data_IF_148435304110
#
_entry.id   IF_148435304110
#
_cell.length_a   1.000
_cell.length_b   1.000
_cell.length_c   1.000
_cell.angle_alpha   90.00
_cell.angle_beta   90.00
_cell.angle_gamma   90.00
#
_symmetry.space_group_name_H-M   'P 1'
#
loop_
_entity.id
_entity.type
_entity.pdbx_description
1 polymer ?
#
# COMPACT_ATOMS: atom_id res chain seq x y z
N UNK A 1 14.90 39.88 -5.24
CA UNK A 1 14.42 40.12 -4.11
C UNK A 1 14.89 38.77 -3.56
N UNK A 2 15.48 38.71 -2.57
CA UNK A 2 15.79 36.94 -1.26
C UNK A 2 14.38 36.62 -0.23
N UNK A 3 13.67 35.91 -1.24
CA UNK A 3 12.37 35.45 -0.11
C UNK A 3 12.92 34.79 0.68
N UNK A 4 12.52 35.27 1.86
CA UNK A 4 13.24 34.79 3.30
C UNK A 4 11.95 33.29 3.37
N UNK A 5 12.74 32.27 3.72
CA UNK A 5 12.27 31.45 4.12
C UNK A 5 11.01 31.86 5.63
N UNK A 6 10.19 30.84 5.30
CA UNK A 6 9.08 31.21 6.49
C UNK A 6 9.14 30.92 7.39
N UNK A 7 9.07 31.57 8.61
CA UNK A 7 9.23 31.61 9.69
C UNK A 7 9.47 30.06 10.45
N UNK A 8 10.13 29.68 11.27
CA UNK A 8 10.15 28.33 12.50
C UNK A 8 8.81 27.63 12.54
N UNK A 9 7.86 28.84 13.19
CA UNK A 9 6.22 28.43 13.59
C UNK A 9 5.13 27.71 12.50
N UNK A 10 5.38 28.87 11.34
CA UNK A 10 4.77 28.15 9.97
C UNK A 10 5.00 26.62 9.50
N UNK A 11 6.54 26.41 9.62
CA UNK A 11 7.19 24.89 8.82
C UNK A 11 6.62 24.02 9.54
N UNK A 12 6.57 24.04 11.64
CA UNK A 12 5.84 23.18 12.29
C UNK A 12 4.31 22.70 12.08
N UNK A 13 3.44 23.83 11.79
CA UNK A 13 2.30 23.65 11.19
C UNK A 13 1.81 23.29 10.02
N UNK A 14 2.97 23.43 9.23
CA UNK A 14 2.71 22.98 7.52
C UNK A 14 3.05 21.42 7.72
N UNK A 15 4.22 20.93 8.68
CA UNK A 15 4.26 19.34 8.92
C UNK A 15 3.14 18.53 9.46
N UNK A 16 2.69 19.14 10.74
CA UNK A 16 1.37 18.90 11.38
C UNK A 16 -0.01 19.20 10.59
N UNK A 17 -0.28 19.69 9.57
CA UNK A 17 -0.77 19.24 8.35
C UNK A 17 -0.73 18.16 7.51
N UNK A 18 1.14 17.91 6.97
CA UNK A 18 0.38 16.96 5.89
C UNK A 18 0.30 15.59 7.02
N UNK A 19 1.29 15.48 8.15
CA UNK A 19 0.73 14.23 9.17
C UNK A 19 -0.97 13.92 9.48
N UNK A 20 -1.69 15.20 9.94
CA UNK A 20 -3.05 14.91 9.71
C UNK A 20 -3.73 14.57 8.86
N UNK A 21 -3.77 15.12 7.34
CA UNK A 21 -3.65 14.70 6.04
C UNK A 21 -3.57 13.45 6.02
N UNK A 22 -2.79 13.12 5.99
CA UNK A 22 -1.94 11.47 5.41
C UNK A 22 -3.22 10.67 6.76
N UNK A 23 -2.80 11.12 8.02
CA UNK A 23 -3.68 10.27 8.86
C UNK A 23 -5.43 10.03 8.51
N UNK A 24 -5.63 10.97 7.98
CA UNK A 24 -7.02 11.10 7.43
C UNK A 24 -7.48 10.26 5.95
N UNK A 25 -6.35 10.47 5.25
CA UNK A 25 -6.26 9.59 4.16
C UNK A 25 -6.28 8.20 4.34
N UNK A 26 -5.14 7.90 5.15
CA UNK A 26 -5.73 6.67 5.30
C UNK A 26 -6.31 5.61 6.14
N UNK A 27 -7.29 6.61 7.08
CA UNK A 27 -8.14 6.37 7.98
C UNK A 27 -9.65 6.21 6.98
N UNK A 28 -9.53 7.43 6.30
CA UNK A 28 -10.84 7.08 5.40
C UNK A 28 -10.93 5.65 4.16
N UNK A 29 -9.01 5.59 3.70
CA UNK A 29 -9.05 4.03 2.91
C UNK A 29 -9.52 2.66 3.43
N UNK A 30 -8.45 2.98 4.68
CA UNK A 30 -9.62 2.03 6.14
C UNK A 30 -10.66 1.95 6.06
N UNK A 31 -11.51 2.75 6.60
CA UNK A 31 -12.78 2.53 6.47
C UNK A 31 -13.61 2.04 5.26
N UNK A 32 -13.13 1.90 3.80
CA UNK A 32 -13.94 1.15 2.85
C UNK A 32 -13.44 0.11 3.32
N UNK A 33 -11.82 -0.22 3.49
CA UNK A 33 -11.43 -1.87 2.67
C UNK A 33 -11.94 -2.76 3.01
N UNK A 34 -13.06 -3.17 4.60
CA UNK A 34 -14.03 -4.05 4.65
C UNK A 34 -15.00 -3.85 4.17
N UNK A 35 -15.91 -3.31 3.33
CA UNK A 35 -17.33 -3.19 3.19
C UNK A 35 -16.79 -2.98 1.81
N UNK A 36 -16.26 -2.44 0.83
CA UNK A 36 -16.73 -2.34 -0.48
C UNK A 36 -16.74 -3.38 -1.26
N UNK A 37 -15.73 -4.56 -0.93
CA UNK A 37 -16.46 -6.10 -1.62
C UNK A 37 -17.18 -6.62 -1.24
N UNK A 38 -17.91 -6.31 0.28
CA UNK A 38 -19.38 -6.49 0.33
C UNK A 38 -20.55 -5.86 -0.09
N UNK A 39 -20.13 -3.93 -0.51
CA UNK A 39 -21.41 -3.57 -1.51
C UNK A 39 -21.16 -3.82 -3.06
N UNK A 40 -20.19 -4.61 -3.36
CA UNK A 40 -20.26 -4.99 -4.50
C UNK A 40 -20.79 -6.29 -5.02
N UNK A 41 -20.87 -6.78 -4.22
CA UNK A 41 -21.43 -8.34 -3.77
C UNK A 41 -23.15 -8.79 -4.00
N UNK A 42 -23.69 -7.43 -2.43
CA UNK A 42 -24.66 -7.00 -2.67
C UNK A 42 -25.33 -6.52 -4.14
N UNK A 43 -24.49 -5.97 -5.15
CA UNK A 43 -25.34 -5.48 -6.68
C UNK A 43 -25.24 -6.75 -7.41
N UNK A 44 -24.82 -8.03 -6.96
CA UNK A 44 -25.02 -9.32 -7.83
C UNK A 44 -25.64 -10.68 -7.17
N UNK A 45 -26.41 -10.25 -6.39
CA UNK A 45 -27.46 -11.28 -5.88
C UNK A 45 -26.76 -11.89 -4.72
N UNK A 46 -25.65 -11.30 -4.42
CA UNK A 46 -24.59 -11.94 -3.66
C UNK A 46 -23.92 -13.29 -3.72
N UNK A 47 -23.92 -13.52 -5.66
CA UNK A 47 -22.81 -14.03 -6.02
C UNK A 47 -21.65 -14.04 -5.50
N UNK A 48 -20.59 -14.82 -4.81
CA UNK A 48 -19.30 -14.14 -4.31
C UNK A 48 -18.24 -14.66 -5.29
N UNK A 49 -18.58 -15.38 -6.46
CA UNK A 49 -17.81 -15.77 -7.35
C UNK A 49 -17.72 -14.34 -8.31
N UNK A 50 -19.26 -13.95 -8.83
CA UNK A 50 -19.01 -12.71 -9.53
C UNK A 50 -18.50 -11.38 -8.86
N UNK A 51 -19.26 -11.51 -7.73
CA UNK A 51 -18.61 -10.43 -7.15
C UNK A 51 -16.72 -10.27 -7.41
N UNK A 52 -16.25 -11.37 -6.68
CA UNK A 52 -14.46 -11.27 -6.70
C UNK A 52 -14.03 -10.73 -8.04
N UNK A 53 -14.68 -11.21 -9.32
CA UNK A 53 -14.23 -10.75 -10.40
C UNK A 53 -14.64 -9.16 -11.20
N UNK A 54 -15.36 -8.91 -10.35
CA UNK A 54 -15.88 -7.49 -10.66
C UNK A 54 -15.06 -6.60 -9.69
N UNK A 55 -14.80 -7.38 -8.07
CA UNK A 55 -13.59 -6.23 -7.44
C UNK A 55 -12.24 -6.27 -8.06
N UNK A 56 -11.83 -7.56 -8.97
CA UNK A 56 -10.75 -7.98 -9.13
C UNK A 56 -10.16 -6.68 -10.20
N UNK A 57 -11.55 -6.31 -11.14
CA UNK A 57 -11.35 -5.25 -12.06
C UNK A 57 -11.33 -3.67 -11.79
N UNK A 58 -11.79 -3.55 -10.72
CA UNK A 58 -12.24 -2.70 -9.98
C UNK A 58 -10.82 -2.05 -9.39
N UNK A 59 -9.47 -3.33 -8.70
CA UNK A 59 -8.72 -3.05 -7.96
C UNK A 59 -7.58 -2.76 -9.23
N UNK A 60 -8.05 -3.33 -10.64
CA UNK A 60 -6.93 -2.99 -11.47
C UNK A 60 -7.07 -1.67 -12.24
N UNK A 61 -8.39 -1.85 -12.69
CA UNK A 61 -8.52 -0.08 -12.68
C UNK A 61 -8.28 0.70 -11.52
N UNK A 62 -8.33 1.27 -10.31
CA UNK A 62 -7.30 1.60 -9.77
C UNK A 62 -6.27 1.61 -9.26
N UNK A 63 -5.48 0.91 -9.71
CA UNK A 63 -4.44 0.55 -9.74
C UNK A 63 -3.46 1.10 -11.02
N UNK A 64 -4.55 1.14 -12.16
CA UNK A 64 -3.51 1.06 -13.45
C UNK A 64 -3.75 3.04 -14.05
N UNK A 65 -4.67 3.49 -12.85
CA UNK A 65 -5.44 5.09 -13.26
C UNK A 65 -4.27 5.66 -12.18
N UNK A 66 -3.66 4.68 -11.10
CA UNK A 66 -2.66 5.32 -10.33
C UNK A 66 -1.17 5.02 -10.74
N UNK A 67 -1.48 4.36 -11.42
CA UNK A 67 0.28 3.97 -12.27
C UNK A 67 0.51 5.49 -13.51
N UNK A 68 -0.58 5.45 -14.23
CA UNK A 68 -0.49 6.90 -14.83
C UNK A 68 -0.79 7.83 -14.72
N UNK A 69 -1.75 8.14 -13.45
CA UNK A 69 -1.71 9.90 -12.91
C UNK A 69 -0.53 9.89 -11.68
N UNK A 70 -0.26 9.13 -11.50
CA UNK A 70 0.82 9.63 -9.96
C UNK A 70 2.22 10.17 -10.78
N UNK A 71 2.61 9.77 -12.02
CA UNK A 71 3.86 11.15 -12.17
C UNK A 71 3.38 12.31 -12.81
N UNK A 72 2.16 12.16 -13.39
CA UNK A 72 1.29 13.15 -14.21
C UNK A 72 0.94 14.39 -12.81
N UNK A 73 0.58 13.87 -11.71
CA UNK A 73 -0.13 14.53 -10.93
C UNK A 73 1.55 15.44 -10.15
N UNK A 74 2.71 13.90 -9.95
CA UNK A 74 3.85 14.47 -9.34
C UNK A 74 4.37 15.60 -10.61
N UNK A 75 4.25 15.74 -11.67
CA UNK A 75 4.92 16.80 -12.47
C UNK A 75 3.97 18.11 -12.63
N UNK A 76 2.82 17.68 -12.58
CA UNK A 76 1.61 19.15 -12.59
C UNK A 76 2.11 19.69 -10.87
N UNK A 77 2.53 18.78 -9.59
CA UNK A 77 2.70 19.80 -8.71
C UNK A 77 3.98 20.66 -9.09
N UNK A 78 5.01 19.69 -9.48
CA UNK A 78 6.07 20.84 -9.53
C UNK A 78 6.02 21.57 -10.16
N UNK A 79 5.09 22.19 -11.20
CA UNK A 79 4.73 23.48 -12.19
C UNK A 79 4.15 24.11 -11.25
N UNK A 80 2.86 23.54 -11.06
CA UNK A 80 1.61 24.71 -10.00
C UNK A 80 2.05 24.91 -9.31
N UNK A 81 2.34 24.35 -8.09
CA UNK A 81 2.87 23.95 -6.72
C UNK A 81 2.43 23.12 -6.18
N UNK A 82 2.89 22.52 -5.14
CA UNK A 82 2.35 21.22 -3.73
C UNK A 82 0.96 21.31 -3.30
N UNK A 83 0.97 22.43 -3.22
CA UNK A 83 -0.64 22.77 -2.32
C UNK A 83 -1.89 22.53 -2.96
N UNK A 84 -2.27 23.05 -4.37
CA UNK A 84 -3.14 22.80 -5.32
C UNK A 84 -3.10 21.74 -5.59
N UNK A 85 -2.25 20.86 -5.94
CA UNK A 85 -2.36 18.84 -6.19
C UNK A 85 -3.01 18.94 -5.10
N UNK A 86 -2.34 18.67 -3.75
CA UNK A 86 -3.05 18.05 -2.43
C UNK A 86 -4.45 18.27 -2.00
N UNK A 87 -4.35 19.88 -2.25
CA UNK A 87 -6.13 20.17 -2.12
C UNK A 87 -6.71 19.55 -3.21
N UNK A 88 -6.36 19.51 -4.56
CA UNK A 88 -7.32 18.95 -5.35
C UNK A 88 -7.42 17.56 -5.61
N UNK A 89 -6.23 17.08 -4.90
CA UNK A 89 -6.69 15.29 -4.86
C UNK A 89 -7.42 15.19 -3.78
N UNK A 90 -7.35 16.21 -2.30
CA UNK A 90 -8.08 15.52 -1.33
C UNK A 90 -9.83 15.86 -1.79
N UNK A 91 -9.79 16.76 -2.34
CA UNK A 91 -11.47 17.20 -2.80
C UNK A 91 -12.02 16.23 -3.39
N UNK A 92 -11.11 15.56 -4.66
CA UNK A 92 -11.53 14.39 -5.59
C UNK A 92 -11.74 13.17 -4.60
N UNK A 93 -11.08 12.94 -3.93
CA UNK A 93 -11.31 11.56 -3.15
C UNK A 93 -12.52 11.72 -2.46
N UNK A 94 -13.03 13.42 -1.66
CA UNK A 94 -14.15 13.74 -0.59
C UNK A 94 -15.28 13.27 -1.91
N UNK A 95 -15.35 13.91 -3.05
CA UNK A 95 -16.47 13.52 -4.07
C UNK A 95 -16.37 12.13 -4.80
N UNK A 96 -15.24 11.50 -5.34
CA UNK A 96 -15.52 10.18 -4.57
C UNK A 96 -16.16 9.24 -3.85
N UNK A 97 -15.86 9.72 -2.98
CA UNK A 97 -16.34 9.10 -1.65
C UNK A 97 -18.13 8.97 -1.52
N UNK A 98 -18.52 10.34 -1.82
CA UNK A 98 -19.97 11.00 -2.13
C UNK A 98 -20.45 10.44 -3.01
N UNK A 99 -20.22 10.06 -4.58
CA UNK A 99 -20.10 9.39 -5.47
C UNK A 99 -20.06 7.71 -5.03
N UNK A 100 -19.79 7.13 -4.20
CA UNK A 100 -19.96 6.03 -3.81
C UNK A 100 -20.31 5.04 -2.86
N UNK A 101 -21.10 6.01 -1.58
CA UNK A 101 -22.37 6.40 -1.02
C UNK A 101 -23.62 6.59 -1.62
N UNK A 102 -23.44 7.24 -2.69
CA UNK A 102 -24.78 7.51 -3.31
C UNK A 102 -24.99 6.57 -4.72
N UNK A 103 -24.07 5.34 -4.80
CA UNK A 103 -23.95 4.51 -5.98
C UNK A 103 -25.08 3.45 -6.27
N UNK A 104 -26.12 4.32 -7.61
CA UNK A 104 -27.17 3.08 -7.61
C UNK A 104 -26.57 1.77 -8.38
N UNK A 105 -25.46 1.18 -8.51
CA UNK A 105 -25.33 0.35 -9.36
C UNK A 105 -23.42 0.20 -9.74
N UNK A 106 -22.92 -0.65 -9.85
CA UNK A 106 -22.23 -1.33 -10.01
C UNK A 106 -21.02 -0.22 -11.28
N UNK A 107 -21.11 0.66 -12.02
CA UNK A 107 -21.23 1.20 -13.50
C UNK A 107 -20.36 2.26 -12.36
N UNK A 108 -21.76 3.09 -11.22
CA UNK A 108 -20.99 4.05 -10.42
C UNK A 108 -19.85 3.70 -9.24
N UNK A 109 -20.02 2.54 -8.98
CA UNK A 109 -18.77 2.64 -7.94
C UNK A 109 -17.30 2.12 -9.00
N UNK A 110 -17.44 1.34 -10.00
CA UNK A 110 -16.68 1.71 -10.87
C UNK A 110 -15.77 2.88 -11.41
N UNK A 111 -17.04 3.74 -11.77
CA UNK A 111 -16.49 5.58 -12.24
C UNK A 111 -15.47 5.73 -11.05
N UNK A 112 -16.58 5.65 -9.57
CA UNK A 112 -15.60 6.14 -8.22
C UNK A 112 -13.98 5.39 -8.28
N UNK A 113 -14.02 4.32 -8.64
CA UNK A 113 -12.38 3.55 -8.16
C UNK A 113 -11.81 4.16 -9.53
N UNK A 114 -12.39 4.55 -10.55
CA UNK A 114 -11.30 5.17 -11.49
C UNK A 114 -10.59 6.71 -11.04
N UNK A 115 -11.91 7.93 -10.17
CA UNK A 115 -11.42 8.84 -9.89
C UNK A 115 -10.54 8.81 -8.85
N UNK A 116 -11.41 7.54 -7.91
CA UNK A 116 -9.92 7.69 -6.62
C UNK A 116 -8.49 7.22 -7.25
N UNK A 117 -8.33 6.23 -7.94
CA UNK A 117 -6.83 5.63 -9.18
C UNK A 117 -5.94 7.06 -9.23
N UNK A 118 -7.29 8.30 -10.06
CA UNK A 118 -7.27 9.31 -10.23
C UNK A 118 -6.06 10.31 -9.01
N UNK A 119 -6.76 10.67 -7.94
CA UNK A 119 -6.57 11.55 -7.13
C UNK A 119 -5.98 11.02 -5.95
N UNK A 120 -5.86 9.70 -5.85
CA UNK A 120 -4.85 8.77 -5.30
C UNK A 120 -3.27 9.50 -4.91
N UNK A 121 -2.63 9.99 -6.28
CA UNK A 121 -1.32 10.28 -6.50
C UNK A 121 -1.22 11.89 -5.16
N UNK A 122 -1.97 11.96 -4.80
CA UNK A 122 -1.89 12.99 -3.34
C UNK A 122 -0.38 12.57 -2.48
N UNK A 123 -0.44 11.14 -2.41
CA UNK A 123 0.50 10.88 -1.66
C UNK A 123 1.78 11.34 -1.94
N UNK A 124 2.30 11.05 -3.07
CA UNK A 124 3.57 11.35 -3.80
C UNK A 124 3.93 12.63 -3.40
N UNK A 125 2.57 13.08 -4.01
CA UNK A 125 3.09 14.94 -3.50
C UNK A 125 3.11 15.69 -2.20
N UNK A 126 2.67 15.46 -1.09
CA UNK A 126 2.61 14.95 0.12
C UNK A 126 4.09 14.67 0.65
N UNK A 127 4.39 13.27 0.42
CA UNK A 127 6.22 13.35 0.29
C UNK A 127 6.81 14.18 -0.29
N UNK A 128 6.68 15.01 -1.14
CA UNK A 128 7.86 15.91 -1.86
C UNK A 128 7.34 17.13 -0.78
N UNK A 129 5.96 17.30 -0.80
CA UNK A 129 5.64 18.61 -0.07
C UNK A 129 6.69 18.94 1.35
N UNK A 130 7.00 17.67 2.41
CA UNK A 130 7.32 17.06 3.61
C UNK A 130 8.70 17.52 3.29
N UNK A 131 9.30 17.05 2.13
CA UNK A 131 11.24 17.00 1.57
C UNK A 131 11.37 18.48 1.13
N UNK A 132 10.23 19.95 0.57
CA UNK A 132 10.45 20.63 0.04
C UNK A 132 10.38 21.97 2.22
N UNK A 133 9.88 21.48 2.83
CA UNK A 133 9.76 22.11 3.89
C UNK A 133 10.67 21.46 5.26
N UNK A 134 11.33 20.30 4.88
CA UNK A 134 12.07 20.10 6.09
C UNK A 134 13.42 19.56 5.67
N UNK A 135 14.43 19.99 6.58
CA UNK A 135 16.30 20.07 6.12
C UNK A 135 16.33 18.40 5.79
N UNK A 136 17.18 18.31 5.93
CA UNK A 136 18.29 16.96 5.17
C UNK A 136 18.18 16.10 6.28
N UNK A 137 18.74 16.50 7.33
CA UNK A 137 18.79 16.04 8.55
C UNK A 137 17.56 15.54 9.27
N UNK A 138 16.65 16.54 9.56
CA UNK A 138 15.49 15.76 10.02
C UNK A 138 14.61 15.20 9.56
N UNK A 139 14.58 14.55 7.75
CA UNK A 139 14.03 13.98 6.94
C UNK A 139 13.57 12.78 7.23
N UNK A 140 14.66 11.81 7.59
CA UNK A 140 13.97 10.63 8.12
C UNK A 140 12.91 10.70 9.85
N UNK A 141 12.91 11.43 10.34
CA UNK A 141 12.55 11.66 11.92
C UNK A 141 10.90 11.60 11.10
N UNK A 142 10.89 13.31 10.78
CA UNK A 142 9.38 13.07 9.98
C UNK A 142 9.14 12.77 8.73
N UNK A 143 9.45 11.61 7.98
CA UNK A 143 9.19 10.36 7.42
C UNK A 143 8.51 9.53 8.45
N UNK A 144 9.15 8.84 9.39
CA UNK A 144 9.19 8.28 10.21
C UNK A 144 7.54 8.57 10.87
N UNK A 145 7.83 9.90 11.46
CA UNK A 145 6.20 10.33 11.60
C UNK A 145 4.94 9.97 10.55
N UNK A 146 5.11 9.97 9.39
CA UNK A 146 3.88 10.26 8.49
C UNK A 146 3.92 8.52 8.38
N UNK A 147 4.81 7.73 8.33
CA UNK A 147 4.62 6.25 8.18
C UNK A 147 4.08 5.60 9.89
N UNK A 148 3.90 6.68 10.49
CA UNK A 148 3.27 6.01 11.90
C UNK A 148 1.78 6.58 11.52
N UNK A 149 1.70 7.41 10.79
CA UNK A 149 0.02 7.99 10.69
C UNK A 149 -0.80 7.04 9.72
N UNK A 150 0.38 6.80 8.91
CA UNK A 150 -0.09 5.22 7.76
C UNK A 150 -0.27 4.21 8.42
N UNK A 151 -0.02 3.59 9.33
CA UNK A 151 -0.18 2.15 10.35
C UNK A 151 -1.14 2.94 10.94
N UNK A 152 -1.21 4.11 12.00
CA UNK A 152 -2.83 4.17 12.67
C UNK A 152 -3.49 4.69 11.86
N UNK A 153 -3.67 5.52 10.72
CA UNK A 153 -5.11 5.37 10.01
C UNK A 153 -5.34 3.30 9.26
N UNK A 154 -4.24 3.10 9.39
CA UNK A 154 -4.71 1.52 8.49
C UNK A 154 -4.88 0.61 9.66
N UNK A 155 -4.93 0.91 11.00
CA UNK A 155 -5.03 0.17 11.88
C UNK A 155 -6.60 0.64 12.28
N UNK A 156 -7.15 1.92 13.01
CA UNK A 156 -8.08 2.08 13.23
C UNK A 156 -9.44 2.42 11.98
N UNK A 157 -8.71 2.72 10.77
CA UNK A 157 -10.06 2.84 9.85
C UNK A 157 -10.47 1.26 9.44
N UNK A 158 -10.08 -0.20 9.63
CA UNK A 158 -10.96 -1.28 9.16
C UNK A 158 -11.91 -1.46 10.28
N UNK A 159 -11.40 -0.85 11.75
CA UNK A 159 -12.06 -1.20 12.88
C UNK A 159 -13.25 -0.47 12.71
N UNK A 160 -13.09 0.74 12.80
CA UNK A 160 -14.38 1.76 12.21
C UNK A 160 -15.06 1.59 11.52
N UNK A 161 -14.50 1.20 10.34
CA UNK A 161 -15.44 1.01 8.81
C UNK A 161 -16.37 -0.33 9.39
N UNK A 162 -15.73 -1.39 9.38
CA UNK A 162 -16.34 -2.88 10.33
C UNK A 162 -17.56 -2.58 10.98
N UNK A 163 -17.47 -1.59 11.87
CA UNK A 163 -18.37 -1.19 12.42
C UNK A 163 -19.42 -0.31 12.26
N UNK A 164 -19.08 0.81 11.52
CA UNK A 164 -20.37 1.65 10.41
C UNK A 164 -20.61 0.45 9.59
N UNK A 165 -20.38 -0.05 8.75
CA UNK A 165 -20.67 -0.85 7.85
C UNK A 165 -21.80 -2.02 8.16
N UNK A 166 -21.44 -2.92 9.15
CA UNK A 166 -22.56 -3.78 10.17
C UNK A 166 -23.69 -2.73 10.42
N UNK A 167 -23.71 -1.27 10.86
CA UNK A 167 -24.85 -0.58 11.14
C UNK A 167 -25.44 -0.17 9.89
N UNK A 168 -24.65 0.20 8.04
CA UNK A 168 -24.94 0.53 7.02
C UNK A 168 -23.70 0.51 6.00
N UNK A 169 -24.21 -0.21 5.50
CA UNK A 169 -22.84 -0.02 4.24
C UNK A 169 -22.31 0.57 3.50
N UNK A 170 -23.17 1.67 3.63
CA UNK A 170 -22.78 3.19 2.84
C UNK A 170 -22.38 3.95 4.10
N UNK A 171 -22.53 4.13 5.45
CA UNK A 171 -22.55 5.22 6.37
C UNK A 171 -20.55 5.21 6.21
N UNK A 172 -20.16 4.47 5.86
CA UNK A 172 -18.08 4.00 5.87
C UNK A 172 -17.95 5.44 4.87
N UNK A 173 -18.65 5.15 3.59
CA UNK A 173 -17.83 6.25 2.65
C UNK A 173 -18.56 7.65 3.32
N UNK A 174 -19.81 8.02 3.86
CA UNK A 174 -20.28 8.96 3.92
C UNK A 174 -19.12 9.89 4.96
N UNK A 175 -18.90 9.20 6.28
CA UNK A 175 -17.88 9.44 7.11
C UNK A 175 -16.45 9.97 6.49
N UNK A 176 -16.24 8.72 5.59
CA UNK A 176 -14.76 8.90 4.37
C UNK A 176 -14.54 10.44 3.68
N UNK A 177 -16.41 10.34 3.08
CA UNK A 177 -16.38 11.79 2.56
C UNK A 177 -16.43 13.19 3.26
N UNK A 178 -17.26 12.72 4.31
CA UNK A 178 -16.97 14.18 5.43
C UNK A 178 -15.35 14.71 5.95
N UNK A 179 -14.65 13.36 5.91
CA UNK A 179 -13.31 13.85 6.78
C UNK A 179 -12.29 14.28 5.40
N UNK A 180 -12.39 13.82 4.20
CA UNK A 180 -11.65 14.02 2.73
C UNK A 180 -12.10 15.36 2.73
N UNK A 181 -13.32 16.17 2.92
CA UNK A 181 -13.82 17.15 2.51
C UNK A 181 -13.33 18.25 3.29
N UNK A 182 -13.94 17.88 4.89
CA UNK A 182 -13.00 18.56 5.79
C UNK A 182 -11.74 19.04 5.82
N UNK A 183 -10.69 17.83 5.69
CA UNK A 183 -9.07 17.89 5.20
C UNK A 183 -8.78 19.01 4.14
N UNK A 184 -10.04 18.86 2.94
CA UNK A 184 -9.39 19.60 2.06
C UNK A 184 -10.06 21.60 2.52
N UNK A 185 -11.01 21.57 2.73
CA UNK A 185 -11.28 22.74 3.70
C UNK A 185 -10.05 22.97 4.71
N UNK A 186 -9.78 22.35 5.67
CA UNK A 186 -8.38 22.82 6.45
C UNK A 186 -7.01 23.05 5.57
N UNK A 187 -7.13 22.57 4.81
CA UNK A 187 -5.66 22.49 3.85
C UNK A 187 -6.03 24.16 2.93
N UNK A 188 -7.16 24.20 2.55
CA UNK A 188 -7.92 25.56 2.00
C UNK A 188 -7.21 26.77 2.83
N UNK A 189 -7.76 26.51 4.22
CA UNK A 189 -7.18 27.94 5.33
C UNK A 189 -5.99 27.37 6.11
N UNK A 190 -5.27 26.60 5.66
CA UNK A 190 -4.04 26.49 7.28
C UNK A 190 -2.72 25.65 5.64
N UNK A 191 -2.95 25.26 5.22
CA UNK A 191 -1.44 24.61 4.22
C UNK A 191 -0.95 25.96 3.39
N UNK A 192 0.11 26.46 3.32
CA UNK A 192 1.01 26.88 2.70
C UNK A 192 1.51 26.58 1.43
N UNK A 193 1.87 27.39 0.48
CA UNK A 193 2.60 26.88 -0.56
C UNK A 193 4.44 26.46 -0.08
N UNK A 194 4.24 25.17 -0.72
CA UNK A 194 5.87 24.56 -0.04
C UNK A 194 6.68 24.91 -1.56
N UNK A 195 6.99 25.02 -2.26
CA UNK A 195 7.49 25.02 -3.73
C UNK A 195 7.18 26.99 -4.10
N UNK A 196 7.98 27.61 -3.86
CA UNK A 196 8.35 28.84 -4.68
C UNK A 196 8.30 29.22 -6.10
N UNK A 197 7.56 30.28 -6.49
CA UNK A 197 7.18 30.24 -7.99
C UNK A 197 8.56 30.05 -9.22
N UNK A 198 9.86 30.73 -7.98
CA UNK A 198 11.00 30.18 -8.69
C UNK A 198 11.66 29.08 -8.75
N UNK A 199 11.73 28.41 -8.13
CA UNK A 199 11.85 26.52 -7.92
C UNK A 199 10.90 26.12 -8.72
N UNK A 200 10.45 26.53 -9.23
CA UNK A 200 8.77 25.55 -10.01
C UNK A 200 9.42 25.21 -11.53
N UNK A 201 9.68 23.57 -11.51
CA UNK A 201 9.81 22.86 -12.78
C UNK A 201 8.63 23.00 -14.41
N UNK A 202 9.00 23.04 -15.16
CA UNK A 202 8.74 23.38 -16.83
C UNK A 202 7.80 21.57 -16.61
N UNK A 203 7.05 21.32 -16.65
CA UNK A 203 6.09 20.17 -17.28
C UNK A 203 7.06 19.43 -18.41
N UNK A 204 7.62 18.02 -17.83
CA UNK A 204 8.21 16.95 -18.78
C UNK A 204 7.67 15.78 -18.97
N UNK A 205 6.86 15.04 -20.12
CA UNK A 205 6.41 13.81 -20.02
C UNK A 205 7.96 13.06 -19.77
N UNK A 206 9.31 13.07 -20.86
CA UNK A 206 10.21 12.31 -20.15
C UNK A 206 10.45 12.14 -18.44
N UNK A 207 10.49 13.15 -18.16
CA UNK A 207 10.57 12.73 -16.65
C UNK A 207 10.07 11.53 -15.91
N UNK A 208 8.53 11.46 -16.21
CA UNK A 208 7.76 10.48 -16.48
C UNK A 208 7.76 8.72 -16.47
N UNK A 209 9.06 8.44 -17.24
CA UNK A 209 9.43 7.23 -17.36
C UNK A 209 10.09 6.24 -16.54
N UNK A 210 9.16 4.95 -16.08
CA UNK A 210 9.11 4.13 -15.20
C UNK A 210 9.97 3.09 -15.24
N UNK A 211 9.91 2.86 -16.91
CA UNK A 211 10.94 2.14 -17.70
C UNK A 211 12.21 1.98 -17.15
N UNK A 212 12.86 3.35 -17.68
CA UNK A 212 14.23 3.84 -17.33
C UNK A 212 14.97 3.43 -16.31
N UNK A 213 14.57 3.23 -15.08
CA UNK A 213 14.83 3.10 -14.05
C UNK A 213 14.97 1.57 -13.69
N UNK A 214 14.18 0.59 -14.44
CA UNK A 214 14.26 -0.77 -14.55
C UNK A 214 15.86 -1.20 -14.88
N UNK A 215 16.87 -0.27 -15.68
CA UNK A 215 18.15 -0.92 -15.95
C UNK A 215 18.79 -1.17 -14.99
N UNK A 216 18.79 0.20 -14.04
CA UNK A 216 19.54 -0.27 -12.84
C UNK A 216 19.42 -1.71 -11.90
N UNK A 217 18.35 -1.83 -12.09
CA UNK A 217 18.15 -2.94 -11.51
C UNK A 217 18.80 -4.80 -11.87
N UNK A 218 18.73 -4.10 -13.39
CA UNK A 218 19.56 -5.36 -14.01
C UNK A 218 20.99 -4.99 -14.36
N UNK A 219 21.70 -4.21 -13.74
CA UNK A 219 23.18 -4.01 -13.64
C UNK A 219 23.86 -4.84 -13.05
N UNK A 220 23.50 -5.24 -12.19
CA UNK A 220 24.04 -6.30 -10.79
C UNK A 220 23.65 -7.11 -10.62
N UNK A 221 23.90 -8.81 -10.85
CA UNK A 221 22.77 -9.90 -10.80
C UNK A 221 22.32 -9.87 -9.76
N UNK A 222 23.11 -9.52 -8.53
CA UNK A 222 22.31 -9.22 -7.15
C UNK A 222 20.49 -8.16 -6.85
N UNK A 223 21.02 -7.38 -8.06
CA UNK A 223 20.28 -6.00 -7.54
C UNK A 223 18.74 -7.02 -8.53
N UNK A 224 18.98 -7.75 -9.50
CA UNK A 224 18.05 -8.45 -10.31
C UNK A 224 17.57 -9.33 -9.74
N UNK A 225 18.59 -10.41 -8.51
CA UNK A 225 17.50 -10.97 -7.75
C UNK A 225 17.14 -10.68 -6.53
N UNK A 226 17.31 -9.50 -6.12
CA UNK A 226 16.54 -9.12 -4.63
C UNK A 226 15.39 -8.66 -5.33
N UNK A 227 15.41 -8.05 -6.41
CA UNK A 227 14.15 -7.18 -7.39
C UNK A 227 13.19 -8.12 -7.79
N UNK A 228 13.60 -9.35 -8.57
CA UNK A 228 12.69 -10.56 -8.45
C UNK A 228 11.82 -11.00 -7.49
N UNK A 229 12.87 -10.65 -6.13
CA UNK A 229 12.77 -11.48 -4.40
C UNK A 229 11.22 -10.12 -3.89
N UNK A 230 11.58 -8.94 -4.26
CA UNK A 230 10.99 -7.85 -4.11
C UNK A 230 9.42 -8.09 -4.93
N UNK A 231 9.48 -8.53 -6.01
CA UNK A 231 8.21 -8.23 -6.87
C UNK A 231 7.46 -9.39 -6.47
N UNK A 232 7.89 -10.64 -6.26
CA UNK A 232 6.51 -12.33 -5.89
C UNK A 232 6.49 -11.72 -4.72
N UNK A 233 7.40 -11.39 -3.33
CA UNK A 233 6.27 -10.37 -2.44
C UNK A 233 5.62 -9.42 -2.46
N UNK A 234 5.70 -8.45 -3.11
CA UNK A 234 4.53 -7.25 -3.45
C UNK A 234 3.45 -8.04 -4.06
N UNK A 235 3.59 -9.34 -5.42
CA UNK A 235 2.81 -9.65 -5.60
C UNK A 235 1.68 -10.54 -4.75
N UNK A 236 2.05 -11.41 -4.05
CA UNK A 236 2.10 -12.07 -3.08
C UNK A 236 0.99 -11.51 -2.02
N UNK A 237 1.42 -9.91 -1.17
CA UNK A 237 1.05 -8.91 -0.75
C UNK A 237 -0.12 -8.60 -1.14
N UNK A 238 -0.53 -8.21 -2.37
CA UNK A 238 -1.59 -8.10 -3.22
C UNK A 238 -2.93 -8.91 -2.76
N UNK A 239 -2.83 -10.48 -2.21
CA UNK A 239 -3.90 -11.23 -1.72
C UNK A 239 -5.04 -10.46 -0.96
N UNK A 240 -3.97 -9.89 0.31
CA UNK A 240 -5.00 -9.82 1.68
C UNK A 240 -5.95 -8.03 0.68
N UNK A 241 -5.57 -6.98 0.46
CA UNK A 241 -6.62 -6.24 0.26
C UNK A 241 -7.31 -6.48 -1.13
N UNK A 242 -7.28 -7.15 -1.97
CA UNK A 242 -8.02 -8.07 -3.01
C UNK A 242 -9.00 -8.96 -2.53
N UNK A 243 -8.75 -9.91 -1.85
CA UNK A 243 -9.36 -11.46 -1.84
C UNK A 243 -9.62 -11.54 -0.07
N UNK A 244 -8.96 -10.82 1.31
CA UNK A 244 -9.28 -11.45 2.13
C UNK A 244 -10.59 -10.88 2.63
N UNK A 245 -11.58 -9.98 2.24
CA UNK A 245 -12.52 -9.83 2.60
C UNK A 245 -13.80 -10.73 1.71
N UNK A 246 -14.13 -10.97 1.05
CA UNK A 246 -14.64 -11.83 0.42
C UNK A 246 -14.31 -13.33 0.70
N UNK A 247 -13.25 -13.36 1.00
CA UNK A 247 -12.97 -15.11 1.42
C UNK A 247 -13.49 -15.15 2.94
N UNK A 248 -13.38 -14.43 3.53
CA UNK A 248 -13.61 -14.53 4.84
C UNK A 248 -15.06 -14.79 5.35
N UNK A 249 -15.69 -13.48 4.07
CA UNK A 249 -17.43 -13.47 4.54
C UNK A 249 -17.63 -14.76 4.40
N UNK A 250 -17.09 -15.41 2.62
CA UNK A 250 -17.48 -17.06 2.11
C UNK A 250 -17.06 -18.06 2.85
N UNK A 251 -15.81 -18.17 3.34
CA UNK A 251 -15.68 -19.35 4.31
C UNK A 251 -15.98 -19.47 5.32
N UNK A 252 -16.32 -18.07 6.25
CA UNK A 252 -16.18 -18.42 7.85
C UNK A 252 -17.62 -17.59 7.99
N UNK A 253 -18.11 -16.96 7.19
CA UNK A 253 -19.46 -15.99 7.36
C UNK A 253 -19.11 -15.07 8.26
N UNK A 254 -18.27 -14.43 7.91
CA UNK A 254 -17.82 -13.58 8.92
C UNK A 254 -18.50 -11.55 8.24
N UNK A 255 -19.10 -11.06 9.44
CA UNK A 255 -19.62 -9.57 9.35
C UNK A 255 -18.94 -8.77 9.20
N UNK A 256 -18.89 -7.77 8.65
CA UNK A 256 -18.14 -6.34 8.28
C UNK A 256 -17.53 -6.09 9.49
N UNK A 257 -17.82 -6.30 10.66
CA UNK A 257 -17.56 -6.47 12.10
C UNK A 257 -15.95 -6.94 12.64
N UNK A 258 -16.16 -8.20 11.92
CA UNK A 258 -15.44 -9.05 12.72
C UNK A 258 -13.96 -9.24 11.56
N UNK A 259 -14.66 -9.00 10.41
CA UNK A 259 -13.25 -8.71 9.32
C UNK A 259 -12.56 -7.06 9.76
N UNK A 260 -13.36 -5.92 9.91
CA UNK A 260 -12.53 -4.97 10.32
C UNK A 260 -11.95 -4.77 11.56
N UNK A 261 -12.35 -5.55 12.93
CA UNK A 261 -11.47 -6.20 13.81
C UNK A 261 -10.03 -6.89 13.81
N UNK A 262 -10.08 -7.97 12.72
CA UNK A 262 -9.40 -8.35 11.81
C UNK A 262 -8.41 -7.93 11.03
N UNK A 263 -8.88 -6.89 10.34
CA UNK A 263 -7.60 -6.20 9.91
C UNK A 263 -6.75 -5.20 10.66
N UNK A 264 -7.76 -4.28 11.87
CA UNK A 264 -6.77 -3.65 12.82
C UNK A 264 -6.18 -4.65 13.33
N UNK A 265 -6.21 -6.03 13.52
CA UNK A 265 -4.81 -7.02 14.60
C UNK A 265 -3.55 -7.24 13.39
N UNK A 266 -4.21 -7.24 11.89
CA UNK A 266 -3.07 -7.51 11.36
C UNK A 266 -2.42 -6.40 11.15
N UNK A 267 -2.65 -4.92 11.14
CA UNK A 267 -1.90 -3.81 11.36
C UNK A 267 -1.34 -3.53 12.81
N UNK A 268 -1.96 -3.88 14.04
CA UNK A 268 -1.49 -3.76 15.11
C UNK A 268 -0.06 -4.99 15.38
N UNK A 269 -0.25 -6.11 14.42
CA UNK A 269 0.69 -7.22 14.78
C UNK A 269 1.95 -6.67 13.57
N UNK A 270 1.55 -6.34 12.54
CA UNK A 270 2.34 -5.02 11.93
C UNK A 270 3.35 -4.11 12.35
N UNK A 271 2.69 -2.99 13.17
CA UNK A 271 3.27 -1.98 13.53
C UNK A 271 3.78 -2.58 14.76
N UNK A 272 3.96 -3.78 15.33
CA UNK A 272 5.06 -4.26 16.59
C UNK A 272 5.96 -4.71 16.22
N UNK A 273 6.06 -5.60 14.85
CA UNK A 273 7.17 -6.25 13.72
C UNK A 273 8.05 -5.22 13.43
N UNK A 274 7.00 -4.13 12.89
CA UNK A 274 7.90 -2.84 12.48
C UNK A 274 8.54 -2.41 12.81
N UNK A 275 8.18 -1.79 14.38
CA UNK A 275 8.34 -0.78 14.99
C UNK A 275 9.70 -1.23 16.16
N UNK A 276 9.40 -2.63 16.66
CA UNK A 276 10.30 -2.95 17.60
C UNK A 276 11.12 -4.11 16.95
N UNK A 277 10.59 -5.01 16.24
CA UNK A 277 10.51 -6.34 15.64
C UNK A 277 12.43 -6.62 14.69
N UNK A 278 11.89 -5.34 13.89
CA UNK A 278 13.08 -5.45 12.74
C UNK A 278 14.50 -4.99 13.36
N UNK A 279 14.73 -4.30 14.36
CA UNK A 279 16.23 -4.06 14.38
C UNK A 279 16.89 -5.49 15.47
N UNK A 280 16.01 -5.80 16.23
CA UNK A 280 16.83 -7.09 16.77
C UNK A 280 17.24 -8.11 16.08
N UNK A 281 15.67 -8.32 15.39
CA UNK A 281 15.81 -9.54 14.64
C UNK A 281 17.05 -9.06 13.81
N UNK A 282 16.87 -8.15 12.53
CA UNK A 282 18.71 -8.11 12.01
C UNK A 282 20.00 -8.28 12.48
N UNK A 283 20.03 -7.31 14.09
CA UNK A 283 20.92 -7.16 14.69
C UNK A 283 21.55 -9.10 15.04
N UNK A 284 20.21 -9.28 15.53
CA UNK A 284 20.54 -11.45 15.88
C UNK A 284 20.60 -12.04 14.51
N UNK A 285 20.39 -12.11 13.95
CA UNK A 285 20.44 -13.43 12.59
C UNK A 285 21.15 -12.31 11.34
N UNK A 286 21.50 -11.00 10.88
CA UNK A 286 21.87 -10.45 10.10
C UNK A 286 21.24 -10.66 8.71
N UNK A 287 20.84 -9.52 8.04
CA UNK A 287 20.52 -9.02 6.75
C UNK A 287 19.47 -10.41 6.00
N UNK A 288 21.06 -11.29 5.83
CA UNK A 288 20.44 -12.16 4.75
C UNK A 288 19.79 -13.68 5.28
N UNK A 289 19.79 -13.75 6.73
CA UNK A 289 18.74 -15.17 7.32
C UNK A 289 17.79 -14.18 7.89
N UNK A 290 17.82 -12.80 7.94
CA UNK A 290 16.57 -12.11 8.43
C UNK A 290 15.40 -11.95 7.46
N UNK A 291 16.28 -12.11 5.73
CA UNK A 291 15.36 -12.17 4.75
C UNK A 291 14.73 -13.04 4.56
N UNK A 292 15.77 -14.62 4.69
CA UNK A 292 14.64 -16.02 4.18
C UNK A 292 13.76 -16.21 5.53
N UNK A 293 14.21 -15.48 6.87
CA UNK A 293 13.06 -16.36 7.67
C UNK A 293 12.32 -15.56 7.93
N UNK A 294 12.22 -13.92 7.68
CA UNK A 294 11.13 -13.74 6.70
C UNK A 294 10.08 -13.62 6.17
N UNK A 295 10.56 -13.95 4.87
CA UNK A 295 9.80 -15.11 3.49
C UNK A 295 8.99 -16.29 4.27
N UNK A 296 9.39 -17.19 4.85
CA UNK A 296 9.45 -18.39 5.29
C UNK A 296 8.21 -18.27 6.31
N UNK A 297 8.21 -17.19 7.36
CA UNK A 297 7.14 -16.78 7.68
C UNK A 297 6.17 -16.24 6.86
N UNK A 298 5.93 -15.39 5.96
CA UNK A 298 5.11 -14.86 5.14
C UNK A 298 4.33 -15.86 4.98
N UNK A 299 5.28 -16.64 3.94
CA UNK A 299 4.56 -18.34 3.16
C UNK A 299 3.80 -19.04 4.15
N UNK A 300 4.24 -19.23 5.19
CA UNK A 300 3.41 -20.03 6.34
C UNK A 300 2.52 -19.18 7.03
N UNK A 301 2.26 -18.22 7.18
CA UNK A 301 1.38 -17.61 7.57
C UNK A 301 0.19 -17.55 6.53
N UNK A 302 0.19 -17.29 5.33
CA UNK A 302 -0.35 -17.58 4.16
C UNK A 302 -1.01 -18.71 4.17
N UNK A 303 -0.18 -20.20 4.41
CA UNK A 303 -0.29 -20.75 4.24
C UNK A 303 -1.58 -21.57 5.46
N UNK A 304 -1.37 -21.27 6.86
CA UNK A 304 -2.35 -20.66 7.62
C UNK A 304 -3.95 -20.24 7.25
N UNK A 305 -3.93 -19.48 6.64
CA UNK A 305 -5.05 -18.53 6.20
C UNK A 305 -5.57 -19.50 5.08
N UNK A 306 -4.74 -20.14 4.45
CA UNK A 306 -5.33 -20.98 3.38
C UNK A 306 -6.11 -22.36 3.69
N UNK A 307 -5.35 -22.97 4.92
CA UNK A 307 -5.91 -24.37 5.30
C UNK A 307 -7.11 -24.08 6.88
N UNK A 308 -6.35 -22.82 7.10
CA UNK A 308 -7.94 -22.90 8.51
C UNK A 308 -9.08 -23.13 8.66
N UNK A 309 -9.54 -24.27 9.08
CA UNK A 309 -11.17 -24.57 8.71
C UNK A 309 -11.83 -24.11 9.80
N UNK A 310 -11.66 -23.09 10.64
CA UNK A 310 -12.30 -22.18 11.38
C UNK A 310 -11.62 -20.69 11.47
N UNK A 311 -12.47 -19.41 11.53
CA UNK A 311 -12.07 -18.13 11.65
C UNK A 311 -10.97 -18.06 12.54
N UNK A 312 -11.14 -18.21 13.87
CA UNK A 312 -10.23 -17.99 15.25
C UNK A 312 -9.18 -19.08 14.83
N UNK A 313 -8.59 -20.00 14.30
CA UNK A 313 -7.77 -20.89 13.52
C UNK A 313 -7.21 -20.14 13.02
N UNK A 314 -7.75 -18.91 11.60
CA UNK A 314 -7.18 -18.11 10.91
C UNK A 314 -6.29 -17.06 11.00
N UNK A 315 -6.82 -16.72 12.39
CA UNK A 315 -5.76 -15.45 13.24
C UNK A 315 -4.59 -15.89 13.90
N UNK A 316 -4.31 -17.33 14.33
CA UNK A 316 -2.83 -17.56 14.12
C UNK A 316 -2.09 -17.14 13.46
N UNK A 317 -2.51 -17.67 11.66
CA UNK A 317 -1.45 -16.68 10.64
C UNK A 317 -0.81 -15.17 10.63
N UNK A 318 -1.48 -14.28 11.79
CA UNK A 318 -1.28 -12.76 11.63
C UNK A 318 -0.43 -12.78 12.18
N UNK A 319 0.26 -13.11 13.81
CA UNK A 319 0.95 -12.87 14.40
C UNK A 319 2.31 -13.53 13.24
N UNK A 320 2.23 -15.02 12.49
CA UNK A 320 3.16 -15.75 11.69
C UNK A 320 3.73 -14.51 10.71
N UNK A 321 2.70 -14.28 9.82
CA UNK A 321 2.65 -13.41 8.47
C UNK A 321 3.19 -12.34 9.14
N UNK A 322 3.06 -11.37 9.99
CA UNK A 322 3.91 -9.66 10.34
C UNK A 322 4.90 -9.74 10.31
N UNK A 323 5.48 -11.28 10.82
CA UNK A 323 6.95 -11.28 10.46
C UNK A 323 7.60 -11.12 9.14
N UNK A 324 6.78 -11.47 8.40
CA UNK A 324 7.58 -11.23 7.11
C UNK A 324 8.10 -9.40 6.74
N UNK A 325 7.49 -8.52 7.93
CA UNK A 325 7.64 -7.17 7.57
C UNK A 325 9.42 -7.54 7.44
N UNK A 326 10.08 -8.27 8.06
CA UNK A 326 11.58 -8.08 8.02
C UNK A 326 12.42 -8.05 6.95
N UNK A 327 11.72 -9.15 6.27
CA UNK A 327 12.03 -9.46 4.53
C UNK A 327 12.33 -8.15 4.10
N UNK A 328 10.90 -7.23 3.98
CA UNK A 328 11.23 -5.88 3.06
C UNK A 328 12.24 -4.72 3.76
N UNK A 329 12.70 -4.71 4.74
CA UNK A 329 13.46 -3.80 5.78
C UNK A 329 15.01 -4.81 4.95
N UNK A 330 14.89 -6.16 4.96
CA UNK A 330 16.38 -6.45 4.71
C UNK A 330 16.48 -6.57 3.26
N UNK A 331 15.39 -6.69 2.47
CA UNK A 331 15.91 -6.56 1.17
C UNK A 331 16.16 -4.85 0.83
N UNK A 332 15.57 -3.55 1.29
CA UNK A 332 15.90 -2.65 0.84
C UNK A 332 17.07 -2.21 1.34
N UNK A 333 17.48 -2.69 2.74
CA UNK A 333 19.43 -2.55 2.84
C UNK A 333 20.15 -3.42 2.30
N UNK A 334 19.59 -4.74 1.53
CA UNK A 334 20.47 -5.53 1.05
C UNK A 334 20.63 -5.06 -0.57
N UNK A 335 19.77 -3.81 -0.83
CA UNK A 335 20.14 -3.51 -2.62
C UNK A 335 21.08 -2.20 -2.12
N UNK A 336 20.21 -1.29 -0.88
CA UNK A 336 21.12 0.05 -0.54
C UNK A 336 22.42 -0.30 -1.09
N UNK A 337 23.21 -1.27 -0.37
CA UNK A 337 24.11 -1.85 -0.15
C UNK A 337 25.35 -1.92 -1.28
N UNK A 338 24.48 -2.51 -2.66
CA UNK A 338 24.70 -2.44 -4.10
C UNK A 338 24.85 -1.19 -5.22
N UNK A 339 24.37 -0.02 -4.70
CA UNK A 339 24.35 0.76 -5.33
C UNK A 339 25.08 2.23 -4.94
N UNK A 340 25.63 3.28 -5.51
CA UNK A 340 26.33 4.26 -5.22
C UNK A 340 25.50 5.18 -4.20
N UNK A 341 26.00 6.37 -4.03
CA UNK A 341 24.62 7.08 -3.38
C UNK A 341 24.33 7.69 -4.17
N UNK A 342 24.85 8.70 -5.19
CA UNK A 342 24.05 9.18 -6.29
C UNK A 342 23.01 8.15 -6.90
N UNK A 343 23.08 6.80 -6.67
CA UNK A 343 21.76 6.13 -7.49
C UNK A 343 21.10 5.59 -6.90
N UNK A 344 21.03 5.83 -5.43
CA UNK A 344 19.70 5.30 -4.50
C UNK A 344 18.46 5.74 -4.94
N UNK A 345 18.12 7.11 -5.54
CA UNK A 345 16.95 7.73 -5.72
C UNK A 345 16.79 7.03 -7.14
N UNK A 346 17.38 6.34 -8.04
CA UNK A 346 17.34 5.76 -9.22
C UNK A 346 16.68 4.16 -8.55
N UNK A 347 17.05 3.91 -7.19
CA UNK A 347 17.06 2.57 -7.17
C UNK A 347 15.47 2.79 -6.38
N UNK A 348 15.00 3.80 -5.60
CA UNK A 348 13.83 3.62 -5.01
C UNK A 348 12.81 3.70 -6.26
N UNK A 349 13.11 4.75 -7.43
CA UNK A 349 12.14 5.02 -8.11
C UNK A 349 11.96 3.50 -9.22
N UNK A 350 13.06 2.31 -9.14
CA UNK A 350 13.20 1.27 -9.66
C UNK A 350 12.16 0.39 -9.09
N UNK A 351 12.12 0.35 -7.79
CA UNK A 351 11.26 -0.63 -6.50
C UNK A 351 10.15 -0.24 -6.49
N UNK A 352 10.00 1.10 -6.98
CA UNK A 352 8.50 1.69 -6.80
C UNK A 352 8.04 1.14 -7.75
N UNK A 353 8.69 0.92 -9.27
CA UNK A 353 7.93 0.48 -10.87
C UNK A 353 7.60 -1.15 -10.49
N UNK A 354 8.29 -1.64 -9.68
CA UNK A 354 8.09 -2.70 -9.89
C UNK A 354 7.05 -3.25 -8.98
N UNK A 355 7.09 -2.59 -7.46
CA UNK A 355 5.49 -2.42 -6.63
C UNK A 355 4.32 -2.25 -7.65
N UNK A 356 4.47 -1.17 -8.10
CA UNK A 356 3.25 -0.75 -9.30
C UNK A 356 2.77 -1.90 -10.20
N UNK A 357 3.79 -2.29 -10.51
CA UNK A 357 3.81 -3.65 -11.68
C UNK A 357 2.58 -4.63 -10.59
N UNK A 358 3.27 -5.20 -9.24
CA UNK A 358 2.57 -5.87 -8.57
C UNK A 358 1.14 -5.59 -8.29
N UNK A 359 1.22 -4.65 -8.54
CA UNK A 359 -0.36 -3.91 -7.66
C UNK A 359 -1.22 -3.33 -8.98
N UNK A 360 -0.58 -3.45 -9.70
CA UNK A 360 -1.52 -4.01 -11.52
C UNK A 360 -2.09 -5.31 -11.37
N UNK A 361 -1.03 -6.42 -11.55
CA UNK A 361 -1.43 -7.96 -11.68
C UNK A 361 -2.01 -8.70 -10.63
N UNK A 362 -1.75 -8.02 -9.37
CA UNK A 362 -2.10 -8.48 -8.12
C UNK A 362 -3.74 -8.76 -7.92
N UNK A 363 -4.35 -7.80 -7.71
CA UNK A 363 -6.07 -8.08 -8.12
C UNK A 363 -6.82 -8.70 -8.64
N UNK A 364 -6.31 -8.84 -10.02
CA UNK A 364 -6.74 -9.53 -11.14
C UNK A 364 -6.57 -10.79 -10.71
N UNK A 365 -5.13 -11.20 -10.16
CA UNK A 365 -4.55 -12.59 -10.20
C UNK A 365 -5.29 -13.40 -8.91
N UNK A 366 -5.54 -12.39 -8.06
CA UNK A 366 -6.00 -13.31 -6.73
C UNK A 366 -7.71 -13.43 -7.13
N UNK A 367 -7.90 -12.38 -7.47
CA UNK A 367 -9.67 -12.72 -7.40
C UNK A 367 -10.17 -13.39 -8.40
N UNK A 368 -9.51 -13.40 -9.39
CA UNK A 368 -10.15 -14.60 -10.67
C UNK A 368 -10.03 -15.91 -9.67
N UNK A 369 -8.49 -16.09 -9.27
CA UNK A 369 -8.34 -17.30 -8.84
C UNK A 369 -9.35 -18.04 -7.77
N UNK A 370 -9.56 -16.78 -6.64
CA UNK A 370 -10.62 -17.16 -5.71
C UNK A 370 -12.19 -17.25 -6.73
N UNK A 371 -12.54 -16.74 -7.64
CA UNK A 371 -13.72 -16.79 -7.83
C UNK A 371 -13.87 -18.24 -9.10
N UNK A 372 -12.53 -18.74 -9.53
CA UNK A 372 -12.64 -20.05 -10.03
C UNK A 372 -12.55 -21.03 -9.67
N UNK A 373 -11.96 -21.17 -8.13
CA UNK A 373 -11.90 -22.08 -6.99
C UNK A 373 -13.34 -22.31 -6.26
N UNK A 374 -14.05 -21.02 -5.98
CA UNK A 374 -15.49 -21.15 -5.70
C UNK A 374 -16.56 -21.43 -6.37
N UNK A 375 -16.56 -20.94 -7.64
CA UNK A 375 -17.51 -21.14 -8.62
C UNK A 375 -18.24 -22.58 -9.07
N UNK A 376 -19.19 -22.53 -9.20
CA UNK A 376 -19.91 -23.46 -9.53
C UNK A 376 -19.42 -24.95 -10.74
N UNK A 377 -18.32 -24.86 -11.51
CA UNK A 377 -17.41 -25.57 -12.27
C UNK A 377 -16.36 -25.74 -11.94
N UNK A 378 -15.83 -25.32 -10.55
CA UNK A 378 -14.71 -25.96 -10.16
C UNK A 378 -14.61 -27.33 -9.71
N UNK A 379 -13.02 -27.36 -10.30
CA UNK A 379 -13.04 -29.42 -10.13
C UNK A 379 -13.08 -29.60 -8.68
N UNK A 380 -12.91 -29.08 -8.01
CA UNK A 380 -12.44 -28.79 -6.70
C UNK A 380 -12.81 -27.44 -5.85
N UNK A 381 -13.89 -27.34 -4.35
CA UNK A 381 -14.21 -26.37 -3.60
C UNK A 381 -12.95 -25.95 -3.05
N UNK A 382 -11.71 -25.17 -2.90
CA UNK A 382 -11.04 -24.56 -2.14
C UNK A 382 -10.97 -23.29 -2.53
N UNK A 383 -11.58 -22.56 -1.58
CA UNK A 383 -11.76 -21.09 -1.01
C UNK A 383 -10.37 -20.43 -1.02
N UNK A 384 -9.93 -21.44 -0.05
CA UNK A 384 -8.25 -20.90 0.45
C UNK A 384 -7.11 -20.62 -1.32
N UNK A 385 -7.41 -21.20 -2.24
CA UNK A 385 -6.52 -21.36 -3.38
C UNK A 385 -6.02 -20.06 -3.70
N UNK A 386 -5.97 -18.79 -3.67
CA UNK A 386 -5.33 -17.14 -3.37
C UNK A 386 -4.64 -17.39 -2.40
N UNK A 387 -4.53 -17.75 -1.24
CA UNK A 387 -3.04 -18.11 -0.51
C UNK A 387 -2.91 -19.05 -0.51
N UNK A 388 -3.05 -20.30 -0.94
CA UNK A 388 -1.53 -20.68 -1.60
C UNK A 388 -0.98 -20.84 -2.34
N UNK A 389 -1.61 -19.79 -3.42
CA UNK A 389 -0.78 -19.18 -4.59
C UNK A 389 0.14 -18.17 -4.17
N UNK A 390 -0.70 -17.29 -3.23
CA UNK A 390 0.48 -16.41 -2.51
C UNK A 390 1.44 -16.98 -1.57
N UNK A 391 2.02 -18.18 -0.79
CA UNK A 391 2.54 -18.88 -0.10
C UNK A 391 3.40 -19.46 -1.37
N UNK A 392 3.07 -20.00 -2.61
CA UNK A 392 3.82 -20.39 -3.59
C UNK A 392 4.87 -19.40 -3.99
N UNK A 393 4.38 -18.25 -4.28
CA UNK A 393 5.28 -17.05 -4.83
C UNK A 393 6.00 -16.50 -3.88
N UNK A 394 5.68 -16.60 -2.46
CA UNK A 394 6.54 -16.74 -1.35
C UNK A 394 7.98 -17.38 -1.24
N UNK A 395 7.20 -18.49 -1.31
CA UNK A 395 8.22 -20.19 -1.39
C UNK A 395 9.25 -19.63 -2.42
N UNK A 396 8.58 -19.31 -3.71
CA UNK A 396 9.48 -19.00 -5.02
C UNK A 396 10.66 -17.76 -4.38
N UNK A 397 9.78 -16.70 -4.62
CA UNK A 397 11.17 -15.74 -3.58
C UNK A 397 12.12 -15.79 -2.49
N UNK A 398 11.79 -16.83 -1.52
CA UNK A 398 12.74 -17.69 -0.72
C UNK A 398 13.99 -18.64 -1.85
N UNK A 399 13.37 -19.21 -2.80
CA UNK A 399 14.53 -19.96 -3.43
C UNK A 399 14.94 -19.00 -4.29
N UNK A 400 14.75 -17.91 -5.09
CA UNK A 400 15.36 -16.95 -5.61
C UNK A 400 16.37 -16.26 -5.16
N UNK A 401 15.81 -15.71 -3.66
CA UNK A 401 16.66 -14.97 -2.58
C UNK A 401 18.17 -16.01 -1.70
N UNK A 402 17.72 -17.07 -1.60
CA UNK A 402 18.57 -18.22 -1.27
C UNK A 402 19.96 -18.57 -2.49
N UNK A 403 19.35 -18.55 -3.71
CA UNK A 403 19.85 -18.59 -4.57
C UNK A 403 20.87 -17.60 -5.35
N UNK A 404 20.41 -16.28 -4.94
CA UNK A 404 21.09 -14.74 -5.00
C UNK A 404 22.21 -14.95 -4.15
N UNK A 405 21.83 -14.95 -2.76
CA UNK A 405 22.74 -14.61 -1.85
C UNK A 405 23.99 -15.77 -1.95
N UNK A 406 23.55 -17.46 -1.64
CA UNK A 406 24.64 -18.23 -2.30
C UNK A 406 25.62 -18.22 -2.91
N UNK A 407 25.72 -17.20 -3.81
CA UNK A 407 26.58 -16.66 -4.94
C UNK A 407 27.14 -15.56 -5.06
N UNK A 408 26.92 -14.96 -3.45
CA UNK A 408 27.31 -13.41 -3.17
C UNK A 408 28.23 -13.62 -1.94
N UNK A 409 29.91 -13.80 -2.33
CA UNK A 409 30.92 -14.09 -1.04
C UNK A 409 30.40 -12.88 0.20
N UNK A 410 30.25 -13.46 1.37
CA UNK A 410 30.15 -11.96 2.09
C UNK A 410 31.42 -11.07 1.93
N UNK A 411 31.47 -9.78 2.13
CA UNK A 411 32.60 -9.17 2.00
C UNK A 411 33.10 -8.78 3.38
N UNK A 412 33.85 -9.97 3.70
CA UNK A 412 34.67 -9.81 5.00
C UNK A 412 34.28 -8.75 6.03
N UNK A 413 34.06 -8.99 7.49
CA UNK A 413 33.93 -7.38 8.37
C UNK A 413 35.67 -7.12 7.99
N UNK A 414 36.11 -5.95 7.60
CA UNK A 414 37.39 -5.40 8.31
C UNK A 414 37.25 -5.22 9.75
N UNK A 415 37.69 -6.01 10.51
CA UNK A 415 37.69 -5.96 12.03
C UNK A 415 38.99 -4.75 11.72
N UNK A 416 38.13 -3.66 11.96
CA UNK A 416 39.49 -2.43 12.37
C UNK A 416 39.49 -2.41 14.02
#
# INVERSE_FOLDING_TARGET
MSGTPPAAPARGAAVAFIFVTILLDMFALGLIMPILPKLVESFVDNDTARAARIFGAFGTAWALMQFFFSPILGSLSDRFGRRPVVLLSNFGLGLDYVLMALAPSLIWLFVGRVISGITSASVSTAFAYIADITPAEKRAAVFGKVGAAFGAGFIVGPAVGGLLGDADPRLPFWVAAGLSLANTIYGLLMLPESLPRDRRASFRWKSANPIGALNLLRSKRILAGLSLVNFFTQLAHAVLPSTFVLYATYRYGWDSKTVGITLAMVGVCAMLVQGAGIGPIIRLFGERLALLLGLVCGAAGFLIFAVAPTGPLSWLGIPVMSLWGVSGAAIQSLMTKEVAADQQGQLQGASSSVQSVSQLLGPFLFTLTFAYFIGAQAPMQLPGAPFFLASALVLLAVAVAAGTLSRTKPRGVKTA
#
